data_IF_535124926441
#
_entry.id   IF_535124926441
#
_cell.length_a   1.000
_cell.length_b   1.000
_cell.length_c   1.000
_cell.angle_alpha   90.00
_cell.angle_beta   90.00
_cell.angle_gamma   90.00
#
_symmetry.space_group_name_H-M   'P 1'
#
loop_
_entity.id
_entity.type
_entity.pdbx_description
1 polymer ?
#
# COMPACT_ATOMS: atom_id res chain seq x y z
N UNK A 1 -31.93 1.03 30.32
CA UNK A 1 -30.89 0.18 30.73
C UNK A 1 -32.06 -1.28 30.32
N UNK A 2 -31.92 -1.95 29.14
CA UNK A 2 -30.30 -2.53 28.65
C UNK A 2 -30.94 -3.59 27.68
N UNK A 3 -30.88 -3.50 26.30
CA UNK A 3 -30.68 -4.36 25.19
C UNK A 3 -32.06 -4.68 24.49
N UNK A 4 -32.34 -4.83 23.05
CA UNK A 4 -31.74 -5.39 21.99
C UNK A 4 -32.50 -4.66 20.82
N UNK A 5 -31.44 -3.90 20.48
CA UNK A 5 -31.69 -4.02 18.81
C UNK A 5 -30.91 -4.81 17.69
N UNK A 6 -31.78 -5.62 17.55
CA UNK A 6 -31.73 -6.94 16.42
C UNK A 6 -32.18 -6.16 15.24
N UNK A 7 -31.23 -5.57 14.28
CA UNK A 7 -31.36 -4.82 12.95
C UNK A 7 -30.60 -5.45 12.16
N UNK A 8 -31.05 -6.73 11.60
CA UNK A 8 -30.34 -7.58 10.09
C UNK A 8 -30.18 -6.73 9.24
N UNK A 9 -28.29 -6.31 9.64
CA UNK A 9 -27.74 -6.47 7.97
C UNK A 9 -27.47 -7.31 6.99
N UNK A 10 -27.66 -8.21 6.16
CA UNK A 10 -27.57 -8.33 5.29
C UNK A 10 -26.60 -8.42 4.69
N UNK A 11 -24.93 -8.95 4.46
CA UNK A 11 -23.95 -8.76 4.26
C UNK A 11 -24.04 -9.77 3.38
N UNK A 12 -24.19 -9.64 1.49
CA UNK A 12 -24.36 -10.52 0.82
C UNK A 12 -23.07 -11.10 0.42
N UNK A 13 -22.87 -12.29 0.57
CA UNK A 13 -21.90 -12.88 -0.09
C UNK A 13 -21.54 -12.25 -1.87
N UNK A 14 -20.67 -13.32 -2.17
CA UNK A 14 -20.47 -13.13 -3.70
C UNK A 14 -19.00 -11.96 -3.63
N UNK A 15 -18.02 -12.43 -4.29
CA UNK A 15 -17.17 -12.92 -5.18
C UNK A 15 -15.51 -13.24 -4.30
N UNK A 16 -15.60 -15.17 -3.65
CA UNK A 16 -15.28 -15.90 -4.96
C UNK A 16 -13.62 -15.80 -5.43
N UNK A 17 -12.98 -16.75 -5.36
CA UNK A 17 -11.74 -16.69 -6.05
C UNK A 17 -10.58 -17.18 -5.52
N UNK A 18 -10.22 -18.23 -4.69
CA UNK A 18 -8.40 -18.33 -5.02
C UNK A 18 -8.32 -18.37 -6.60
N UNK A 19 -7.32 -17.37 -7.30
CA UNK A 19 -7.02 -17.17 -8.74
C UNK A 19 -6.19 -16.60 -8.54
N UNK A 20 -5.08 -16.59 -9.10
CA UNK A 20 -3.66 -15.73 -9.21
C UNK A 20 -3.48 -14.50 -8.20
N UNK A 21 -1.90 -14.98 -7.74
CA UNK A 21 -1.42 -13.57 -8.09
C UNK A 21 -1.03 -13.30 -8.85
N UNK A 22 -2.28 -12.00 -9.26
CA UNK A 22 -1.94 -11.37 -10.35
C UNK A 22 -1.37 -10.27 -10.45
N UNK A 23 -0.36 -10.45 -11.15
CA UNK A 23 0.90 -9.60 -11.14
C UNK A 23 0.62 -8.39 -12.37
N UNK A 24 -0.86 -7.89 -12.06
CA UNK A 24 -1.10 -6.35 -13.24
C UNK A 24 -0.64 -5.51 -12.14
N UNK A 25 0.17 -4.79 -12.83
CA UNK A 25 0.71 -3.24 -12.24
C UNK A 25 -0.36 -2.39 -11.80
N UNK A 26 -1.40 -2.25 -12.96
CA UNK A 26 -2.14 -1.29 -12.67
C UNK A 26 -3.38 -1.68 -11.74
N UNK A 27 -3.88 -3.10 -11.45
CA UNK A 27 -4.51 -3.49 -9.83
C UNK A 27 -3.46 -2.59 -8.85
N UNK A 28 -2.62 -3.54 -8.86
CA UNK A 28 -1.86 -2.88 -7.59
C UNK A 28 -1.60 -1.13 -7.59
N UNK A 29 -1.18 -0.47 -7.84
CA UNK A 29 -1.51 1.13 -8.66
C UNK A 29 -2.83 1.09 -7.83
N UNK A 30 -4.18 0.84 -8.17
CA UNK A 30 -4.98 1.06 -7.99
C UNK A 30 -5.44 1.00 -6.43
N UNK A 31 -5.17 -0.28 -6.00
CA UNK A 31 -5.16 -0.82 -4.50
C UNK A 31 -4.50 0.33 -3.60
N UNK A 32 -3.02 0.15 -4.35
CA UNK A 32 -2.58 1.35 -3.40
C UNK A 32 -2.78 3.04 -3.16
N UNK A 33 -3.80 3.63 -4.14
CA UNK A 33 -3.81 4.72 -4.47
C UNK A 33 -5.23 4.74 -3.72
N UNK A 34 -6.33 3.64 -3.67
CA UNK A 34 -7.33 3.44 -3.12
C UNK A 34 -7.15 3.44 -1.74
N UNK A 35 -5.99 2.27 -1.02
CA UNK A 35 -5.59 2.45 0.34
C UNK A 35 -5.43 3.56 0.76
N UNK A 36 -4.84 4.84 0.05
CA UNK A 36 -3.99 6.06 0.68
C UNK A 36 -5.25 6.88 0.61
N UNK A 37 -6.19 6.94 -0.27
CA UNK A 37 -7.21 7.72 -0.10
C UNK A 37 -8.17 7.51 0.62
N UNK A 38 -8.88 6.53 1.10
CA UNK A 38 -9.35 5.77 2.46
C UNK A 38 -8.59 6.41 3.52
N UNK A 39 -6.88 5.81 3.93
CA UNK A 39 -6.81 6.20 4.89
C UNK A 39 -6.50 7.50 5.55
N UNK A 40 -6.26 8.41 4.15
CA UNK A 40 -5.41 9.71 4.00
C UNK A 40 -6.94 10.79 4.39
N UNK A 41 -8.07 10.41 3.73
CA UNK A 41 -9.55 11.06 3.49
C UNK A 41 -9.07 11.88 1.81
N UNK A 42 -8.52 11.73 1.39
CA UNK A 42 -8.20 12.48 0.24
C UNK A 42 -9.24 12.57 -0.69
N UNK A 43 -9.47 13.78 -1.34
CA UNK A 43 -10.50 14.04 -2.10
C UNK A 43 -9.99 13.55 -3.70
N UNK A 44 -10.49 14.30 -4.82
CA UNK A 44 -10.39 13.89 -6.34
C UNK A 44 -9.34 15.00 -6.68
N UNK A 45 -9.06 15.80 -6.39
CA UNK A 45 -7.99 16.90 -6.55
C UNK A 45 -7.20 16.14 -6.06
N UNK A 46 -6.78 15.50 -4.98
CA UNK A 46 -5.65 15.58 -4.12
C UNK A 46 -5.46 13.92 -4.55
N UNK A 47 -6.23 13.26 -4.93
CA UNK A 47 -5.74 11.93 -5.46
C UNK A 47 -5.20 12.13 -7.06
N UNK A 48 -5.68 13.14 -7.70
CA UNK A 48 -4.89 13.59 -9.30
C UNK A 48 -3.63 13.46 -8.75
N UNK A 49 -3.08 14.32 -7.91
CA UNK A 49 -1.82 14.78 -7.44
C UNK A 49 -1.01 13.99 -6.93
N UNK A 50 -1.64 12.78 -6.50
CA UNK A 50 -0.92 12.11 -5.98
C UNK A 50 -0.50 10.49 -6.87
N UNK A 51 -1.55 10.72 -7.58
CA UNK A 51 -1.18 9.20 -8.91
C UNK A 51 0.19 9.36 -9.32
N UNK A 52 0.63 10.63 -9.77
CA UNK A 52 2.11 10.25 -10.16
C UNK A 52 3.15 9.73 -9.63
N UNK A 53 2.68 10.49 -8.47
CA UNK A 53 4.06 10.03 -7.18
C UNK A 53 3.93 8.64 -6.56
N UNK A 54 2.93 7.87 -6.29
CA UNK A 54 2.83 6.67 -6.46
C UNK A 54 2.87 5.43 -7.47
N UNK A 55 2.67 6.45 -8.95
CA UNK A 55 2.92 5.60 -10.41
C UNK A 55 4.67 5.21 -10.37
N UNK A 56 5.64 6.21 -9.87
CA UNK A 56 6.85 6.80 -10.21
C UNK A 56 7.07 5.73 -9.04
N UNK A 57 7.14 5.69 -7.84
CA UNK A 57 7.17 4.90 -6.87
C UNK A 57 7.21 3.02 -7.32
N UNK A 58 6.26 2.64 -8.19
CA UNK A 58 6.03 1.33 -7.80
C UNK A 58 7.04 1.41 -9.60
N UNK A 59 6.82 2.30 -10.26
CA UNK A 59 7.80 2.13 -11.52
C UNK A 59 9.52 1.91 -10.72
N UNK A 60 9.71 2.17 -10.12
CA UNK A 60 11.60 2.45 -9.42
C UNK A 60 11.17 0.79 -8.60
N UNK A 61 10.14 0.83 -8.16
CA UNK A 61 10.46 -0.73 -7.49
C UNK A 61 10.19 -2.09 -8.25
N UNK A 62 9.59 -1.69 -9.76
CA UNK A 62 9.52 -3.10 -10.60
C UNK A 62 10.47 -3.04 -11.02
N UNK A 63 11.28 -1.56 -11.10
CA UNK A 63 12.74 -1.79 -12.44
C UNK A 63 14.07 -2.50 -11.51
N UNK A 64 13.80 -1.84 -10.57
CA UNK A 64 14.82 -2.33 -9.26
C UNK A 64 14.56 -3.82 -9.08
N UNK A 65 13.76 -4.13 -8.93
CA UNK A 65 13.19 -5.29 -8.70
C UNK A 65 13.67 -6.16 -9.84
N UNK A 66 13.72 -5.81 -11.04
CA UNK A 66 14.07 -5.90 -12.51
C UNK A 66 15.26 -6.51 -12.23
N UNK A 67 16.22 -5.12 -12.33
CA UNK A 67 17.70 -5.82 -12.34
C UNK A 67 18.17 -6.26 -11.06
N UNK A 68 17.66 -6.26 -10.22
CA UNK A 68 18.40 -7.53 -9.24
C UNK A 68 17.87 -8.94 -10.08
N UNK A 69 16.82 -9.02 -10.44
CA UNK A 69 16.30 -10.43 -10.93
C UNK A 69 17.35 -10.93 -12.08
N UNK A 70 17.76 -9.89 -12.69
CA UNK A 70 18.67 -10.12 -13.98
C UNK A 70 20.27 -10.02 -13.56
N UNK A 71 20.37 -9.51 -12.71
CA UNK A 71 22.04 -9.89 -11.83
C UNK A 71 22.34 -11.00 -11.63
N UNK A 72 21.35 -12.32 -11.84
CA UNK A 72 21.48 -13.72 -12.17
C UNK A 72 22.51 -14.20 -10.96
N UNK A 73 22.29 -13.20 -9.68
CA UNK A 73 22.25 -13.79 -8.35
C UNK A 73 21.26 -14.43 -7.31
N UNK A 74 21.75 -15.18 -5.63
CA UNK A 74 20.72 -15.15 -4.92
C UNK A 74 20.27 -13.80 -4.36
N UNK A 75 18.74 -13.89 -4.63
CA UNK A 75 18.07 -12.79 -4.13
C UNK A 75 18.19 -12.48 -2.74
N UNK A 76 19.25 -11.74 -2.60
CA UNK A 76 19.31 -10.95 -0.98
C UNK A 76 18.22 -10.16 -0.71
N UNK A 77 17.25 -11.36 0.66
CA UNK A 77 16.74 -10.49 0.87
C UNK A 77 16.77 -9.34 2.01
N UNK A 78 17.47 -8.84 2.55
CA UNK A 78 17.97 -8.04 3.36
C UNK A 78 18.34 -6.74 2.10
N UNK A 79 19.09 -6.90 1.11
CA UNK A 79 19.25 -5.66 -0.07
C UNK A 79 17.89 -5.23 -0.58
N UNK A 80 16.86 -6.75 -1.17
CA UNK A 80 15.70 -6.37 -1.39
C UNK A 80 14.92 -5.34 -0.59
N UNK A 81 14.95 -5.70 1.04
CA UNK A 81 13.80 -4.98 2.00
C UNK A 81 14.73 -3.54 1.79
N UNK A 82 16.15 -3.20 1.81
CA UNK A 82 16.69 -1.93 1.85
C UNK A 82 16.34 -1.23 0.57
N UNK A 83 16.09 -1.55 -0.58
CA UNK A 83 15.91 -0.81 -1.42
C UNK A 83 14.17 -0.48 -1.94
N UNK A 84 13.46 -1.96 -0.89
CA UNK A 84 12.31 -1.49 -0.81
C UNK A 84 11.79 0.11 0.20
N UNK A 85 12.70 -0.12 1.18
CA UNK A 85 11.87 0.66 2.26
C UNK A 85 12.69 2.51 1.70
N UNK A 86 14.02 2.19 1.17
CA UNK A 86 14.37 3.41 0.49
C UNK A 86 13.39 3.96 -0.96
N UNK A 87 12.98 3.28 -1.44
CA UNK A 87 11.95 4.21 -2.46
C UNK A 87 10.15 4.43 -1.84
N UNK A 88 9.83 3.73 -0.50
CA UNK A 88 9.02 3.96 0.02
C UNK A 88 9.04 5.74 0.82
N UNK A 89 10.52 5.68 1.19
CA UNK A 89 10.84 6.62 1.54
C UNK A 89 10.65 7.81 1.17
N UNK A 90 11.04 7.39 -0.26
CA UNK A 90 11.25 8.76 -1.26
C UNK A 90 9.91 9.05 -1.46
N UNK A 91 9.16 8.06 -1.63
CA UNK A 91 7.57 8.19 -2.50
C UNK A 91 6.93 9.10 -1.12
N UNK A 92 7.00 8.53 0.31
CA UNK A 92 6.42 9.31 0.94
C UNK A 92 6.75 10.80 1.49
N UNK A 93 8.14 10.84 1.24
CA UNK A 93 8.11 12.61 1.36
C UNK A 93 7.92 13.23 -0.03
N UNK A 94 7.98 12.19 -1.05
CA UNK A 94 7.32 13.33 -2.03
C UNK A 94 5.56 13.26 -1.95
N UNK A 95 5.00 12.31 -1.23
CA UNK A 95 3.22 12.61 -0.71
C UNK A 95 3.61 13.72 -0.12
N UNK A 96 4.20 13.71 1.33
CA UNK A 96 4.09 14.56 2.13
C UNK A 96 4.48 16.17 1.29
N UNK A 97 4.63 16.67 0.83
CA UNK A 97 5.21 17.69 -0.04
C UNK A 97 3.51 17.99 -0.97
N UNK A 98 2.60 17.00 -1.27
CA UNK A 98 1.60 17.47 -2.02
C UNK A 98 0.46 17.65 -0.82
N UNK A 99 0.13 16.97 0.25
CA UNK A 99 -0.50 16.58 1.22
C UNK A 99 -0.54 17.75 2.24
N UNK A 100 -1.38 17.94 2.78
CA UNK A 100 -1.89 18.92 4.42
C UNK A 100 -0.79 18.41 5.59
N UNK A 101 -0.31 18.94 6.84
CA UNK A 101 0.13 18.47 7.73
C UNK A 101 -0.83 17.81 8.46
N UNK A 102 -2.00 17.48 8.51
CA UNK A 102 -2.90 16.54 8.91
C UNK A 102 -2.81 15.39 7.98
N UNK A 103 -2.88 14.89 7.00
CA UNK A 103 -2.79 13.79 5.79
C UNK A 103 -1.21 13.59 6.27
N UNK A 104 -0.28 14.34 6.23
CA UNK A 104 1.16 13.46 6.64
C UNK A 104 0.96 12.72 7.66
N UNK A 105 0.57 12.83 8.55
CA UNK A 105 0.44 12.17 10.15
C UNK A 105 -0.70 10.84 9.93
N UNK A 106 -1.14 11.07 9.25
CA UNK A 106 -2.60 10.12 8.77
C UNK A 106 -1.43 8.96 7.75
N UNK A 107 -0.65 9.57 6.86
CA UNK A 107 0.36 8.82 6.39
C UNK A 107 1.56 8.16 7.29
N UNK A 108 1.77 9.00 8.37
CA UNK A 108 2.77 8.12 8.77
C UNK A 108 2.34 7.25 9.45
N UNK A 109 0.82 7.06 10.26
CA UNK A 109 0.41 5.84 11.25
C UNK A 109 -0.58 4.92 10.36
N UNK A 110 -0.63 5.39 9.06
CA UNK A 110 -0.83 3.95 7.95
C UNK A 110 0.31 3.28 7.71
N UNK A 111 1.44 4.60 7.47
CA UNK A 111 2.47 2.96 7.48
C UNK A 111 3.07 2.20 8.52
N UNK A 112 2.71 2.65 9.37
CA UNK A 112 2.77 2.02 10.88
C UNK A 112 2.01 0.83 10.79
N UNK A 113 1.19 0.98 10.68
CA UNK A 113 0.17 0.19 10.75
C UNK A 113 0.62 -0.81 9.73
N UNK A 114 0.68 -1.30 8.73
CA UNK A 114 1.25 -1.58 7.37
C UNK A 114 2.57 -2.56 8.09
N UNK A 115 3.82 -1.84 8.56
CA UNK A 115 4.74 -2.65 9.05
C UNK A 115 4.48 -3.76 10.32
N UNK A 116 3.61 -3.10 11.20
CA UNK A 116 2.97 -4.01 12.02
C UNK A 116 2.07 -4.93 11.91
N UNK A 117 1.36 -4.90 11.01
CA UNK A 117 0.63 -6.13 10.48
C UNK A 117 1.36 -6.86 9.37
N UNK A 118 2.64 -6.79 8.90
CA UNK A 118 3.68 -7.20 8.31
C UNK A 118 4.24 -8.03 9.14
N UNK A 119 5.13 -7.51 10.50
CA UNK A 119 5.60 -8.00 11.37
C UNK A 119 4.28 -9.21 12.08
N UNK A 120 3.59 -8.79 12.72
CA UNK A 120 2.38 -10.24 12.97
C UNK A 120 2.15 -11.31 12.21
N UNK A 121 2.31 -10.85 10.65
CA UNK A 121 2.17 -12.28 9.79
C UNK A 121 3.21 -12.77 9.54
N UNK A 122 4.42 -12.30 9.78
CA UNK A 122 5.77 -13.08 10.03
C UNK A 122 5.86 -13.96 11.14
N UNK A 123 5.03 -13.12 12.57
CA UNK A 123 5.34 -14.31 13.47
C UNK A 123 4.08 -15.22 14.01
N UNK A 124 3.25 -15.10 13.33
CA UNK A 124 2.25 -16.21 13.13
C UNK A 124 2.46 -17.56 11.93
N UNK A 125 3.59 -17.72 11.36
CA UNK A 125 3.86 -18.76 10.33
C UNK A 125 5.16 -19.37 11.09
#
# INVERSE_FOLDING_TARGET
MKKIVMVLFVVALVIGSGFAQQRDPAARLQREIEGLTTALGLNKDEVAKITPIVTEGQKKQSDAFAKMREAGGEIDREKMREVRTKIMDETDKALKAVLTAEQGVKLDAFRKQQAEERAKRMQGQ
#
